data_IF_757492541379
#
_entry.id   IF_757492541379
#
_cell.length_a   1.000
_cell.length_b   1.000
_cell.length_c   1.000
_cell.angle_alpha   90.00
_cell.angle_beta   90.00
_cell.angle_gamma   90.00
#
_symmetry.space_group_name_H-M   'P 1'
#
loop_
_entity.id
_entity.type
_entity.pdbx_description
1 polymer ?
#
# COMPACT_ATOMS: atom_id res chain seq x y z
N UNK A 1 30.13 28.25 28.10
CA UNK A 1 28.66 28.17 28.36
C UNK A 1 27.95 28.16 27.19
N UNK A 2 27.79 27.12 26.90
CA UNK A 2 26.82 26.40 25.63
C UNK A 2 25.94 26.13 26.50
N UNK A 3 24.03 26.70 25.78
CA UNK A 3 23.41 25.94 26.15
C UNK A 3 22.93 24.78 25.30
N UNK A 4 22.43 23.70 25.92
CA UNK A 4 22.00 22.11 26.14
C UNK A 4 20.64 22.55 25.58
N UNK A 5 20.56 22.46 24.17
CA UNK A 5 18.79 22.21 23.90
C UNK A 5 18.35 21.16 24.10
N UNK A 6 17.13 20.95 24.80
CA UNK A 6 16.72 19.61 25.70
C UNK A 6 15.72 19.31 24.04
N UNK A 7 16.23 18.74 23.27
CA UNK A 7 15.10 18.13 21.88
C UNK A 7 13.91 17.59 22.92
N UNK A 8 12.48 18.02 23.08
CA UNK A 8 11.55 17.00 22.83
C UNK A 8 11.34 15.97 21.97
N UNK A 9 11.43 14.79 22.48
CA UNK A 9 11.87 13.60 22.14
C UNK A 9 9.70 13.46 21.80
N UNK A 10 9.07 13.76 20.78
CA UNK A 10 7.84 13.60 20.56
C UNK A 10 7.47 12.39 20.12
N UNK A 11 6.96 11.52 21.15
CA UNK A 11 6.64 9.71 20.92
C UNK A 11 5.99 9.26 19.55
N UNK A 12 6.89 9.27 18.94
CA UNK A 12 6.53 8.26 18.07
C UNK A 12 4.98 6.96 17.99
N UNK A 13 3.97 7.93 17.78
CA UNK A 13 2.61 7.55 18.07
C UNK A 13 2.53 5.68 17.93
N UNK A 14 2.23 4.81 18.40
CA UNK A 14 1.88 3.12 18.24
C UNK A 14 1.83 2.72 17.08
N UNK A 15 2.07 2.87 16.11
CA UNK A 15 1.73 2.12 14.71
C UNK A 15 1.48 0.71 15.25
N UNK A 16 0.56 0.37 14.64
CA UNK A 16 0.33 -1.10 14.88
C UNK A 16 1.36 -1.99 14.44
N UNK A 17 1.61 -2.97 15.25
CA UNK A 17 2.83 -4.16 14.82
C UNK A 17 2.47 -4.37 13.17
N UNK A 18 3.06 -4.00 12.61
CA UNK A 18 3.42 -5.02 11.05
C UNK A 18 3.03 -6.68 11.46
N UNK A 19 2.23 -7.22 10.47
CA UNK A 19 2.53 -8.70 10.29
C UNK A 19 3.85 -9.05 10.74
N UNK A 20 4.49 -10.45 11.06
CA UNK A 20 5.45 -10.82 11.50
C UNK A 20 5.99 -11.39 9.96
N UNK A 21 6.88 -11.44 9.87
CA UNK A 21 7.49 -11.95 8.27
C UNK A 21 6.98 -11.00 7.18
N UNK A 22 6.25 -9.85 7.08
CA UNK A 22 5.97 -8.87 5.96
C UNK A 22 6.81 -7.80 6.28
N UNK A 23 7.27 -7.27 4.47
CA UNK A 23 7.65 -6.21 4.39
C UNK A 23 6.51 -5.43 3.42
N UNK A 24 7.34 -4.31 3.06
CA UNK A 24 6.73 -3.34 2.40
C UNK A 24 7.56 -3.56 1.01
N UNK A 25 6.38 -3.57 -0.30
CA UNK A 25 7.32 -3.64 -1.62
C UNK A 25 8.30 -2.17 -1.86
N UNK A 26 9.33 -3.01 -2.33
CA UNK A 26 10.58 -1.79 -2.41
C UNK A 26 10.41 -0.46 -3.41
N UNK A 27 9.40 -0.50 -4.17
CA UNK A 27 9.26 0.64 -5.01
C UNK A 27 8.15 1.30 -4.83
N UNK A 28 7.32 1.35 -4.14
CA UNK A 28 6.44 1.79 -3.31
C UNK A 28 6.24 1.86 -2.19
N UNK A 29 6.46 3.12 -1.37
CA UNK A 29 6.16 3.46 -0.20
C UNK A 29 4.81 3.81 0.87
N UNK A 30 4.40 3.33 2.02
CA UNK A 30 3.00 2.58 2.26
C UNK A 30 2.44 4.33 2.25
N UNK A 31 1.36 4.09 2.89
CA UNK A 31 1.09 5.65 3.43
C UNK A 31 1.33 5.73 4.54
N UNK A 32 1.59 6.66 4.91
CA UNK A 32 1.56 6.82 6.70
C UNK A 32 1.42 6.75 7.58
N UNK A 33 1.45 6.11 8.82
CA UNK A 33 0.39 5.52 9.81
C UNK A 33 -0.38 4.20 9.05
N UNK A 34 0.28 3.90 8.27
CA UNK A 34 -0.88 2.09 7.56
C UNK A 34 0.18 1.24 8.69
N UNK A 35 -0.56 0.01 9.24
CA UNK A 35 0.28 -0.93 9.75
C UNK A 35 0.08 -2.42 8.58
N UNK A 36 0.93 -3.29 8.26
CA UNK A 36 0.78 -3.52 7.42
C UNK A 36 0.37 -5.24 7.98
N UNK A 37 -0.99 -5.76 7.91
CA UNK A 37 -1.39 -6.87 8.17
C UNK A 37 -1.08 -8.12 7.46
N UNK A 38 -1.54 -8.12 6.66
CA UNK A 38 -0.88 -9.42 5.42
C UNK A 38 -0.25 -8.88 4.55
N UNK A 39 0.59 -9.98 4.05
CA UNK A 39 1.87 -10.03 2.96
C UNK A 39 1.06 -11.28 2.12
N UNK A 40 1.72 -11.35 1.26
CA UNK A 40 1.37 -13.18 0.39
C UNK A 40 2.57 -12.58 -1.03
N UNK A 41 3.13 -13.44 -1.59
CA UNK A 41 3.77 -13.69 -2.72
C UNK A 41 3.75 -14.65 -3.40
N UNK A 42 3.31 -14.85 -4.78
CA UNK A 42 3.23 -15.95 -5.28
C UNK A 42 4.16 -15.94 -7.17
N UNK A 43 4.77 -16.53 -6.93
CA UNK A 43 5.42 -16.67 -8.50
C UNK A 43 4.87 -17.80 -9.77
N UNK A 44 4.76 -16.86 -10.55
CA UNK A 44 4.52 -17.57 -11.93
C UNK A 44 3.25 -17.71 -12.25
N UNK A 45 2.07 -16.88 -10.97
CA UNK A 45 0.46 -17.15 -11.63
C UNK A 45 0.24 -16.22 -12.85
N UNK A 46 -1.26 -16.80 -13.22
CA UNK A 46 -1.38 -15.71 -14.06
C UNK A 46 -2.64 -14.95 -13.20
N UNK A 47 -2.87 -13.78 -13.29
CA UNK A 47 -3.41 -12.58 -12.72
C UNK A 47 -4.25 -12.26 -13.76
N UNK A 48 -5.41 -12.21 -13.26
CA UNK A 48 -6.48 -11.19 -14.14
C UNK A 48 -6.93 -9.75 -13.79
N UNK A 49 -6.20 -8.77 -14.24
CA UNK A 49 -6.50 -6.98 -14.54
C UNK A 49 -7.71 -6.65 -15.47
N UNK A 50 -8.82 -6.51 -14.24
CA UNK A 50 -9.56 -5.79 -14.94
C UNK A 50 -8.88 -4.73 -15.66
N UNK A 51 -9.50 -4.03 -17.07
CA UNK A 51 -9.67 -2.69 -17.72
C UNK A 51 -10.28 -2.31 -17.76
N UNK A 52 -11.35 -2.64 -18.01
CA UNK A 52 -13.17 -1.96 -17.96
C UNK A 52 -13.89 -1.73 -16.98
N UNK A 53 -15.55 -1.19 -17.08
CA UNK A 53 -16.21 -1.14 -16.25
C UNK A 53 -17.08 -2.24 -15.81
N UNK A 54 -17.56 -2.36 -14.58
CA UNK A 54 -18.62 -3.33 -14.79
C UNK A 54 -19.30 -3.04 -15.44
N UNK A 55 -19.81 -4.34 -16.14
CA UNK A 55 -21.23 -3.98 -16.76
C UNK A 55 -22.26 -5.22 -15.75
N UNK A 56 -23.42 -5.19 -16.46
CA UNK A 56 -24.31 -5.77 -15.68
C UNK A 56 -24.42 -6.01 -14.38
N UNK A 57 -24.66 -7.21 -14.02
CA UNK A 57 -24.60 -7.82 -12.90
C UNK A 57 -23.14 -8.70 -12.69
N UNK A 58 -22.10 -7.66 -12.32
CA UNK A 58 -20.97 -8.31 -11.67
C UNK A 58 -20.27 -8.76 -12.65
N UNK A 59 -20.05 -7.98 -14.29
CA UNK A 59 -19.37 -8.87 -15.25
C UNK A 59 -18.45 -7.90 -15.48
N UNK A 60 -17.24 -7.89 -15.79
CA UNK A 60 -16.29 -6.87 -16.96
C UNK A 60 -15.84 -7.82 -17.70
N UNK A 61 -15.87 -7.25 -18.82
CA UNK A 61 -15.94 -7.33 -20.71
C UNK A 61 -14.22 -7.28 -20.89
N UNK A 62 -13.34 -6.57 -20.29
CA UNK A 62 -12.51 -6.16 -20.69
C UNK A 62 -11.76 -6.56 -19.46
N UNK A 63 -10.69 -7.50 -19.55
CA UNK A 63 -9.44 -8.03 -18.74
C UNK A 63 -8.33 -8.18 -19.79
N UNK A 64 -7.04 -8.14 -19.05
CA UNK A 64 -5.77 -8.46 -19.18
C UNK A 64 -5.35 -9.75 -17.87
N UNK A 65 -4.92 -10.74 -18.69
CA UNK A 65 -4.39 -11.78 -18.12
C UNK A 65 -2.59 -11.25 -18.12
N UNK A 66 -2.31 -11.31 -16.89
CA UNK A 66 -0.33 -11.01 -17.08
C UNK A 66 0.01 -12.79 -15.91
N UNK A 67 1.56 -12.48 -16.38
CA UNK A 67 2.22 -14.25 -15.45
C UNK A 67 3.33 -13.39 -15.32
N UNK A 68 3.44 -13.43 -13.35
CA UNK A 68 4.59 -12.96 -13.43
C UNK A 68 4.73 -13.50 -11.61
N UNK A 69 5.65 -12.99 -11.39
CA UNK A 69 5.94 -12.46 -9.82
C UNK A 69 4.68 -11.43 -9.69
N UNK A 70 3.95 -11.87 -8.36
CA UNK A 70 2.50 -11.23 -8.00
C UNK A 70 3.08 -10.82 -6.44
N UNK A 71 2.88 -9.64 -5.83
CA UNK A 71 2.82 -9.40 -4.14
C UNK A 71 1.93 -8.73 -4.16
N UNK A 72 0.99 -9.31 -2.98
CA UNK A 72 -0.28 -8.92 -2.32
C UNK A 72 0.24 -8.17 -0.81
N UNK A 73 -0.11 -6.68 -0.36
CA UNK A 73 0.22 -6.09 0.54
C UNK A 73 -1.14 -5.39 0.76
N UNK A 74 -1.24 -6.03 2.13
CA UNK A 74 -2.45 -5.05 2.75
C UNK A 74 -2.41 -4.49 4.08
N UNK A 75 -3.32 -2.97 3.87
CA UNK A 75 -2.78 -2.57 4.74
C UNK A 75 -3.67 -1.90 5.96
N UNK A 76 -3.60 -1.57 6.94
CA UNK A 76 -4.87 -1.16 7.47
C UNK A 76 -4.14 0.45 8.10
N UNK A 77 -5.02 1.36 8.47
CA UNK A 77 -5.49 2.73 8.80
C UNK A 77 -6.28 3.18 9.58
N UNK A 78 -5.83 3.59 11.13
CA UNK A 78 -6.58 4.08 12.07
C UNK A 78 -7.22 5.44 12.19
N UNK A 79 -8.33 6.08 12.30
CA UNK A 79 -8.52 7.31 12.14
C UNK A 79 -9.24 7.63 10.97
N UNK A 80 -9.23 8.95 10.82
CA UNK A 80 -10.44 9.53 10.25
C UNK A 80 -9.70 10.21 9.07
N UNK A 81 -9.16 9.21 7.96
CA UNK A 81 -8.36 9.64 6.56
C UNK A 81 -9.07 9.24 5.77
N UNK A 82 -9.02 9.77 4.82
CA UNK A 82 -10.24 9.70 3.36
C UNK A 82 -10.05 8.55 2.58
N UNK A 83 -10.25 7.96 1.98
CA UNK A 83 -10.00 6.79 1.32
C UNK A 83 -9.95 7.27 -0.39
N UNK A 84 -9.93 8.53 -0.64
CA UNK A 84 -9.91 9.05 -2.01
C UNK A 84 -8.41 9.83 -1.57
N UNK A 85 -7.89 10.07 -0.32
CA UNK A 85 -7.01 11.16 -0.38
C UNK A 85 -5.36 9.99 -0.09
N UNK A 86 -5.60 8.61 0.40
CA UNK A 86 -5.05 7.00 0.07
C UNK A 86 -4.87 6.73 -1.36
N UNK A 87 -5.84 6.87 -1.96
CA UNK A 87 -5.97 5.93 -3.17
C UNK A 87 -5.39 7.72 -3.90
N UNK A 88 -4.94 8.50 -3.76
CA UNK A 88 -4.20 9.54 -4.76
C UNK A 88 -2.96 9.84 -4.06
N UNK A 89 -2.48 9.01 -2.91
CA UNK A 89 -1.00 9.16 -2.85
C UNK A 89 -1.00 7.93 -3.40
N UNK A 90 -1.04 6.89 -3.56
CA UNK A 90 -0.55 5.56 -3.92
C UNK A 90 -0.84 5.31 -5.47
N UNK A 91 -1.45 6.36 -6.13
CA UNK A 91 -1.98 6.72 -7.55
C UNK A 91 0.11 7.70 -7.53
N UNK A 92 0.07 8.89 -7.33
CA UNK A 92 1.24 9.55 -7.21
C UNK A 92 2.55 9.15 -7.41
N UNK A 93 2.25 7.48 -5.82
CA UNK A 93 3.77 7.24 -5.81
C UNK A 93 4.06 6.04 -7.22
N UNK A 94 2.57 5.29 -7.88
CA UNK A 94 2.92 4.44 -8.69
C UNK A 94 3.50 5.06 -10.28
N UNK A 95 2.63 6.42 -10.81
CA UNK A 95 3.03 7.12 -11.56
C UNK A 95 4.67 7.68 -11.12
N UNK A 96 5.18 7.95 -10.28
CA UNK A 96 6.63 8.46 -9.87
C UNK A 96 7.58 7.24 -9.99
N UNK A 97 7.14 5.80 -10.00
CA UNK A 97 7.72 4.83 -10.17
C UNK A 97 7.83 4.38 -11.49
N UNK A 98 7.04 4.26 -12.62
CA UNK A 98 6.95 4.86 -13.74
C UNK A 98 5.84 3.55 -14.57
N UNK A 99 4.80 3.58 -13.31
CA UNK A 99 3.76 2.47 -13.43
C UNK A 99 2.89 3.57 -14.34
#
# INVERSE_FOLDING_TARGET
MVPLIAGALIPAGVLGQDRAGCEDHPMVSRFPGSTLEYCEEKDQEPYAIALGPVTGYKQIDDWKEVVGRRTRLYYTIQGDVSLLTIQQNYREALERAGG
#
